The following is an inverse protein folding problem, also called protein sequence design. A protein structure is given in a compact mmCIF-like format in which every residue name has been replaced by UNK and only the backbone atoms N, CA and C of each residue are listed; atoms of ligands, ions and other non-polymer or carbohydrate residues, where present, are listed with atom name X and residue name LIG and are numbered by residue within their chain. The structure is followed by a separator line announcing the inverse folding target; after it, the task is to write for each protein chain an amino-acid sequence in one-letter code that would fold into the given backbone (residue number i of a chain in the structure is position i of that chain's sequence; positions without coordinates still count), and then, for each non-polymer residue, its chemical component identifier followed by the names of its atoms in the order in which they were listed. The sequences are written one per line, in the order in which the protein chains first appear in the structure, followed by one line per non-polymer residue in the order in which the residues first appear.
data_IF_522256090371
#
_entry.id   IF_522256090371
#
_cell.length_a   1.000
_cell.length_b   1.000
_cell.length_c   1.000
_cell.angle_alpha   90.00
_cell.angle_beta   90.00
_cell.angle_gamma   90.00
#
_symmetry.space_group_name_H-M   'P 1'
#
loop_
_entity.id
_entity.type
_entity.pdbx_description
1 polymer ?
#
# COMPACT_ATOMS: atom_id res chain seq x y z
N UNK A 1 7.08 15.53 -2.93
CA UNK A 1 7.83 15.00 -1.93
C UNK A 1 7.00 15.18 -0.72
N UNK A 2 7.03 14.33 0.12
CA UNK A 2 6.22 14.50 1.36
C UNK A 2 7.33 15.40 1.75
N UNK A 3 6.86 15.62 3.10
CA UNK A 3 7.34 16.65 4.14
C UNK A 3 6.72 16.42 5.32
N UNK A 4 7.98 16.77 5.96
CA UNK A 4 8.51 16.59 7.90
C UNK A 4 8.32 16.00 8.49
N UNK A 5 7.99 14.93 9.33
CA UNK A 5 7.77 13.68 10.25
C UNK A 5 7.86 12.63 8.94
N UNK A 6 6.74 12.62 7.73
CA UNK A 6 6.37 12.12 6.91
C UNK A 6 7.68 11.30 5.94
N UNK A 7 8.45 12.52 5.31
CA UNK A 7 9.63 11.90 4.78
C UNK A 7 10.42 11.46 5.39
N UNK A 8 10.60 12.11 6.69
CA UNK A 8 11.87 11.43 7.47
C UNK A 8 11.52 10.13 7.96
N UNK A 9 10.17 9.22 8.15
CA UNK A 9 10.20 8.09 8.31
C UNK A 9 10.64 7.22 7.23
N UNK A 10 11.15 7.81 6.06
CA UNK A 10 10.96 6.87 4.70
C UNK A 10 12.91 7.31 4.56
N UNK A 11 13.41 7.80 5.96
CA UNK A 11 14.92 8.27 5.46
C UNK A 11 15.56 6.76 6.16
N UNK A 12 16.83 6.44 5.38
CA UNK A 12 17.68 5.41 5.88
C UNK A 12 18.08 5.62 7.55
N UNK A 13 18.15 4.13 8.40
CA UNK A 13 17.83 4.27 9.26
C UNK A 13 17.12 4.95 10.56
N UNK A 14 15.94 5.59 10.11
CA UNK A 14 15.40 6.28 10.58
C UNK A 14 14.68 5.59 12.11
N UNK A 15 14.30 4.16 12.43
CA UNK A 15 13.87 3.23 13.22
C UNK A 15 15.22 2.84 14.11
N UNK A 16 16.20 3.07 13.39
CA UNK A 16 17.40 1.87 14.07
C UNK A 16 17.76 2.85 15.60
N UNK A 17 17.80 1.91 16.31
CA UNK A 17 18.72 2.13 17.59
C UNK A 17 20.09 2.47 17.39
N UNK A 18 20.52 2.96 18.36
CA UNK A 18 22.05 3.22 18.75
C UNK A 18 23.13 1.87 18.07
N UNK A 19 22.15 1.03 19.26
CA UNK A 19 23.12 -0.36 18.73
C UNK A 19 22.97 -0.46 17.13
N UNK A 20 21.61 -0.90 16.60
CA UNK A 20 21.72 -1.28 15.25
C UNK A 20 22.14 -0.57 14.45
N UNK A 21 22.38 0.89 14.72
CA UNK A 21 23.41 1.78 14.34
C UNK A 21 25.02 1.59 14.26
N UNK A 22 24.83 1.43 15.18
CA UNK A 22 26.78 0.70 15.86
C UNK A 22 27.38 -0.56 14.71
N UNK A 23 26.43 -1.40 14.71
CA UNK A 23 26.56 -2.83 14.61
C UNK A 23 26.05 -3.14 12.06
N UNK A 24 25.35 -1.32 11.66
CA UNK A 24 25.20 -1.33 10.64
C UNK A 24 24.18 -2.18 9.99
N UNK A 25 23.22 -3.10 10.97
CA UNK A 25 22.13 -4.22 10.85
C UNK A 25 21.05 -4.51 11.63
N UNK A 26 19.66 -4.55 11.42
CA UNK A 26 18.19 -4.77 11.99
C UNK A 26 18.27 -5.84 12.44
N UNK A 27 17.50 -6.51 12.94
CA UNK A 27 17.77 -8.24 13.77
C UNK A 27 16.57 -8.40 13.68
N UNK A 28 16.07 -9.90 13.07
CA UNK A 28 14.89 -10.65 13.63
C UNK A 28 13.26 -9.94 13.52
N UNK A 29 12.47 -10.08 14.60
CA UNK A 29 11.51 -9.08 14.99
C UNK A 29 11.41 -7.59 14.56
N UNK A 30 12.52 -6.89 14.87
CA UNK A 30 12.88 -5.69 15.11
C UNK A 30 12.15 -5.06 13.36
N UNK A 31 12.23 -5.74 12.57
CA UNK A 31 12.02 -5.62 10.64
C UNK A 31 10.58 -5.17 10.68
N UNK A 32 10.23 -6.10 11.16
CA UNK A 32 8.53 -6.16 11.17
C UNK A 32 7.82 -5.12 12.40
N UNK A 33 8.45 -4.78 13.61
CA UNK A 33 8.04 -3.80 14.52
C UNK A 33 8.30 -2.26 14.21
N UNK A 34 9.49 -2.37 12.86
CA UNK A 34 9.74 -0.33 12.80
C UNK A 34 8.79 -0.40 11.47
N UNK A 35 8.54 -1.43 10.67
CA UNK A 35 7.41 -1.67 9.50
C UNK A 35 5.95 -1.25 10.08
N UNK A 36 5.84 -1.67 11.57
CA UNK A 36 4.32 -1.51 11.57
C UNK A 36 4.62 -0.10 12.29
N UNK A 37 5.59 0.40 13.00
CA UNK A 37 5.91 1.55 13.34
C UNK A 37 5.55 3.00 12.32
N UNK A 38 6.28 2.57 11.12
CA UNK A 38 6.06 3.29 9.59
C UNK A 38 4.95 3.60 9.31
N UNK A 39 4.35 1.92 9.06
CA UNK A 39 2.56 2.24 8.91
C UNK A 39 1.79 3.14 9.25
N UNK A 40 1.51 2.80 11.28
CA UNK A 40 0.97 3.63 11.96
C UNK A 40 1.56 5.19 12.03
N UNK A 41 2.50 5.47 11.67
CA UNK A 41 3.00 6.45 11.33
C UNK A 41 2.43 7.81 9.69
N UNK A 42 2.84 6.73 8.99
CA UNK A 42 2.13 7.07 7.61
C UNK A 42 0.96 7.30 7.50
N UNK A 43 -0.02 6.17 7.88
CA UNK A 43 -1.60 5.83 8.28
C UNK A 43 -1.83 6.22 6.24
N UNK A 44 -1.18 5.64 5.42
CA UNK A 44 -1.69 5.64 4.00
C UNK A 44 -1.68 7.30 3.60
N UNK A 45 -0.80 7.89 4.27
CA UNK A 45 -1.12 9.62 4.23
C UNK A 45 -2.88 9.78 3.71
N UNK A 46 -3.64 9.55 4.50
CA UNK A 46 -4.94 10.19 5.05
C UNK A 46 -5.01 11.70 5.29
N UNK A 47 -4.42 12.20 5.41
CA UNK A 47 -4.12 13.41 5.62
C UNK A 47 -4.04 14.48 4.88
N UNK A 48 -2.98 14.01 3.77
CA UNK A 48 -2.28 14.42 2.66
C UNK A 48 -2.98 14.43 1.45
N UNK A 49 -3.46 12.78 1.08
CA UNK A 49 -4.22 12.45 -0.37
C UNK A 49 -6.03 12.61 0.26
N UNK A 50 -6.74 12.77 -0.80
CA UNK A 50 -7.98 12.66 -0.77
C UNK A 50 -8.18 10.90 -0.55
N UNK A 51 -9.63 10.65 0.63
CA UNK A 51 -10.10 10.18 1.30
C UNK A 51 -10.81 9.43 0.07
N UNK A 52 -10.82 8.22 -0.45
CA UNK A 52 -11.64 7.55 -1.10
C UNK A 52 -13.22 6.96 -0.38
N UNK A 53 -13.99 7.48 -0.59
CA UNK A 53 -15.55 7.24 -0.42
C UNK A 53 -16.37 6.32 -1.31
N UNK A 54 -15.78 5.48 -2.52
CA UNK A 54 -16.26 4.70 -3.39
C UNK A 54 -15.19 3.51 -3.24
N UNK A 55 -15.56 2.29 -3.52
CA UNK A 55 -14.48 1.36 -3.98
C UNK A 55 -13.99 1.18 -5.20
N UNK A 56 -14.77 1.82 -5.89
CA UNK A 56 -14.42 2.68 -7.58
C UNK A 56 -13.19 3.51 -7.29
N UNK A 57 -13.32 4.70 -6.20
CA UNK A 57 -11.72 5.75 -5.90
C UNK A 57 -11.10 4.69 -5.54
N UNK A 58 -11.09 3.60 -4.90
CA UNK A 58 -9.79 3.14 -3.95
C UNK A 58 -9.51 2.27 -5.42
N UNK A 59 -10.01 1.24 -6.25
CA UNK A 59 -9.93 0.80 -7.65
C UNK A 59 -9.17 1.83 -8.24
N UNK A 60 -9.47 2.76 -8.76
CA UNK A 60 -8.89 3.89 -9.68
C UNK A 60 -7.67 4.14 -9.21
N UNK A 61 -7.34 4.76 -8.01
CA UNK A 61 -6.45 5.11 -6.82
C UNK A 61 -4.76 4.19 -7.30
N UNK A 62 -5.43 2.47 -7.53
CA UNK A 62 -4.98 1.43 -7.28
C UNK A 62 -3.88 1.66 -8.38
N UNK A 63 -4.95 2.03 -9.96
CA UNK A 63 -4.81 2.12 -11.29
C UNK A 63 -3.75 2.85 -11.26
N UNK A 64 -3.89 3.96 -10.10
CA UNK A 64 -3.23 5.30 -11.04
C UNK A 64 -1.45 5.35 -10.43
N UNK A 65 -1.54 4.34 -10.00
CA UNK A 65 -0.39 3.99 -8.59
C UNK A 65 0.65 2.92 -9.63
N UNK A 66 -0.21 1.93 -10.17
CA UNK A 66 0.63 1.02 -11.14
C UNK A 66 1.07 1.66 -12.18
N UNK A 67 0.44 2.39 -13.17
CA UNK A 67 0.37 3.37 -14.12
C UNK A 67 1.69 4.44 -13.92
N UNK A 68 2.01 5.37 -12.72
CA UNK A 68 2.55 6.00 -12.62
C UNK A 68 3.77 4.78 -12.16
N UNK A 69 3.99 3.99 -11.46
CA UNK A 69 5.37 3.36 -11.48
C UNK A 69 5.74 2.63 -12.93
N UNK A 70 5.03 2.01 -14.27
CA UNK A 70 5.59 1.74 -14.86
C UNK A 70 6.28 2.60 -15.59
N UNK A 71 5.61 4.03 -15.93
CA UNK A 71 6.05 5.13 -16.70
C UNK A 71 7.20 5.29 -15.48
N UNK A 72 7.54 5.32 -14.14
CA UNK A 72 8.71 5.45 -13.70
C UNK A 72 9.71 4.66 -13.88
N UNK A 73 9.37 3.26 -14.22
CA UNK A 73 10.21 2.07 -14.04
C UNK A 73 10.89 2.19 -15.84
N UNK A 74 10.47 2.45 -16.49
CA UNK A 74 10.42 2.82 -18.27
C UNK A 74 11.66 4.18 -17.82
N UNK A 75 11.37 4.84 -16.95
CA UNK A 75 12.26 6.15 -17.23
C UNK A 75 13.78 5.97 -16.74
N UNK A 76 13.81 5.04 -15.93
CA UNK A 76 14.81 4.52 -14.64
C UNK A 76 15.54 3.69 -15.73
N UNK A 77 15.26 2.78 -16.42
CA UNK A 77 16.09 1.47 -17.17
C UNK A 77 16.99 1.98 -18.31
N UNK A 78 15.98 3.49 -18.87
CA UNK A 78 16.62 4.26 -19.78
C UNK A 78 18.03 5.08 -19.75
N UNK A 79 17.63 5.71 -18.19
CA UNK A 79 18.84 6.51 -17.73
C UNK A 79 19.96 5.05 -16.88
N UNK A 80 19.74 3.61 -15.99
CA UNK A 80 20.39 3.01 -15.70
C UNK A 80 19.88 1.81 -16.66
N UNK A 81 20.14 0.93 -17.62
CA UNK A 81 19.54 -0.40 -18.28
C UNK A 81 20.34 -1.28 -17.41
N UNK A 82 20.76 -1.47 -16.78
CA UNK A 82 21.34 -2.65 -15.73
C UNK A 82 20.76 -2.45 -13.95
N UNK A 83 20.00 -0.96 -14.20
CA UNK A 83 19.55 -1.05 -12.57
C UNK A 83 18.21 -1.69 -12.66
N UNK A 84 18.23 -1.66 -11.21
CA UNK A 84 16.94 -2.19 -10.88
C UNK A 84 15.06 -1.78 -11.21
N UNK A 85 15.79 -0.29 -11.64
CA UNK A 85 14.53 0.45 -12.20
C UNK A 85 14.17 1.54 -10.64
N UNK A 86 12.61 2.15 -11.04
CA UNK A 86 12.15 2.51 -9.77
C UNK A 86 12.18 2.19 -8.54
N UNK A 87 13.28 2.25 -7.56
CA UNK A 87 13.15 1.81 -6.14
C UNK A 87 12.77 1.47 -4.96
N UNK A 88 12.38 3.03 -4.79
CA UNK A 88 12.40 3.89 -3.62
C UNK A 88 10.80 4.12 -3.69
N UNK A 89 9.78 2.84 -3.17
CA UNK A 89 8.24 2.67 -3.30
C UNK A 89 8.09 2.64 -1.88
N UNK A 90 8.33 2.26 -0.72
CA UNK A 90 7.80 1.99 0.80
C UNK A 90 6.60 2.71 0.91
N UNK A 91 6.75 3.98 0.72
CA UNK A 91 5.76 5.49 1.02
C UNK A 91 4.11 5.02 -0.02
N UNK A 92 4.24 4.77 -1.47
CA UNK A 92 3.63 4.28 -2.45
C UNK A 92 3.01 2.65 -1.81
N UNK A 93 3.46 1.74 -1.33
CA UNK A 93 3.15 0.26 -0.52
C UNK A 93 2.54 0.76 1.01
N UNK A 94 2.60 1.76 1.46
CA UNK A 94 1.77 2.48 2.81
C UNK A 94 0.63 2.79 2.21
N UNK A 95 0.34 3.82 1.23
CA UNK A 95 -0.85 4.01 0.45
C UNK A 95 -1.81 2.82 0.20
N UNK A 96 -0.91 1.96 -0.51
CA UNK A 96 -1.87 0.91 -1.09
C UNK A 96 -2.36 -0.18 0.28
N UNK A 97 -1.28 -0.55 1.16
CA UNK A 97 -2.04 -1.34 2.53
C UNK A 97 -3.26 -0.05 3.10
N UNK A 98 -2.84 0.67 2.98
CA UNK A 98 -4.57 1.21 3.70
C UNK A 98 -5.51 1.68 2.43
N UNK A 99 -5.18 1.38 1.77
CA UNK A 99 -6.75 1.29 0.56
C UNK A 99 -6.74 -0.41 0.70
N UNK A 100 -5.58 -1.18 0.78
CA UNK A 100 -6.69 -2.43 1.18
C UNK A 100 -7.67 -2.45 2.04
N UNK A 101 -7.47 -1.46 3.22
CA UNK A 101 -8.43 -1.63 4.65
C UNK A 101 -9.91 -0.72 4.39
N UNK A 102 -9.84 -0.29 2.92
CA UNK A 102 -10.71 0.38 2.61
C UNK A 102 -11.69 -0.39 1.42
N UNK A 103 -10.98 -1.46 0.97
CA UNK A 103 -11.71 -2.33 0.31
C UNK A 103 -12.40 -3.05 1.02
N UNK A 104 -12.33 -3.52 2.82
CA UNK A 104 -12.44 -4.42 3.39
C UNK A 104 -13.99 -3.66 4.21
N UNK A 105 -13.28 -2.44 4.33
CA UNK A 105 -14.59 -1.29 4.64
C UNK A 105 -15.55 -0.50 4.19
N UNK A 106 -15.23 -0.34 3.02
CA UNK A 106 -16.55 0.81 2.24
C UNK A 106 -17.26 -0.30 1.42
N UNK A 107 -18.65 -0.02 1.69
CA UNK A 107 -19.91 -0.54 1.40
C UNK A 107 -19.91 -0.42 -0.33
N UNK A 108 -20.03 -1.31 -1.11
CA UNK A 108 -20.34 -1.13 -2.55
C UNK A 108 -21.58 -0.03 -2.67
N UNK A 109 -21.79 0.80 -3.56
CA UNK A 109 -22.49 1.99 -4.02
C UNK A 109 -23.54 1.40 -4.52
N UNK A 110 -23.23 0.13 -5.53
CA UNK A 110 -24.96 -0.87 -6.13
C UNK A 110 -23.94 -1.91 -6.62
N UNK A 111 -24.60 -2.80 -6.87
CA UNK A 111 -24.20 -4.23 -7.21
C UNK A 111 -23.20 -4.33 -8.61
N UNK A 112 -23.09 -2.94 -9.57
CA UNK A 112 -22.51 -3.75 -10.34
C UNK A 112 -21.12 -2.92 -10.01
N UNK A 113 -20.68 -1.75 -9.08
CA UNK A 113 -19.77 -1.59 -8.61
C UNK A 113 -19.07 -2.84 -7.72
N UNK A 114 -19.43 -3.53 -7.03
CA UNK A 114 -19.46 -5.09 -6.21
C UNK A 114 -18.97 -6.28 -7.39
N UNK A 115 -19.33 -6.25 -8.42
CA UNK A 115 -19.22 -7.09 -8.91
C UNK A 115 -18.05 -6.76 -10.05
N UNK A 116 -17.62 -5.80 -10.12
CA UNK A 116 -16.56 -4.74 -10.89
C UNK A 116 -14.83 -4.95 -10.60
N UNK A 117 -15.24 -4.10 -8.81
CA UNK A 117 -13.94 -4.62 -7.77
C UNK A 117 -13.86 -5.89 -7.99
N UNK A 118 -15.20 -7.05 -7.42
CA UNK A 118 -15.13 -8.37 -7.83
C UNK A 118 -13.71 -9.14 -8.44
N UNK A 119 -14.26 -8.78 -9.62
CA UNK A 119 -13.30 -9.19 -11.10
C UNK A 119 -11.73 -8.71 -10.64
N UNK A 120 -11.86 -7.67 -10.57
CA UNK A 120 -10.30 -6.67 -10.56
C UNK A 120 -9.62 -7.41 -9.12
N UNK A 121 -10.14 -7.30 -8.22
CA UNK A 121 -9.44 -8.50 -7.17
C UNK A 121 -9.13 -9.81 -7.49
N UNK A 122 -9.66 -10.66 -8.27
CA UNK A 122 -9.23 -12.06 -8.58
C UNK A 122 -8.23 -11.94 -9.79
N UNK A 123 -7.99 -10.49 -10.37
CA UNK A 123 -7.20 -10.92 -11.30
C UNK A 123 -5.74 -10.07 -10.97
N UNK A 124 -5.93 -9.36 -9.65
CA UNK A 124 -4.39 -8.71 -9.31
C UNK A 124 -3.86 -9.77 -8.19
N UNK A 125 -3.14 -9.96 -9.03
CA UNK A 125 -1.64 -10.39 -8.31
C UNK A 125 -1.41 -10.16 -6.33
N UNK A 126 -1.68 -8.80 -6.28
CA UNK A 126 -1.65 -8.30 -4.48
C UNK A 126 -2.71 -8.97 -3.89
N UNK A 127 -3.83 -9.42 -4.85
CA UNK A 127 -4.88 -9.92 -3.69
C UNK A 127 -5.07 -11.78 -3.71
N UNK A 128 -3.69 -12.27 -3.51
CA UNK A 128 -3.55 -13.76 -3.24
C UNK A 128 -3.44 -14.28 -2.34
N UNK A 129 -3.17 -13.17 -1.43
CA UNK A 129 -3.44 -13.62 -0.04
C UNK A 129 -4.98 -14.05 0.77
N UNK A 130 -5.09 -15.55 0.94
CA UNK A 130 -6.84 -15.47 1.06
C UNK A 130 -7.24 -14.99 2.03
N UNK A 131 -6.53 -14.67 3.02
CA UNK A 131 -7.10 -13.70 4.39
C UNK A 131 -8.11 -12.57 4.13
N UNK A 132 -6.92 -12.17 3.32
CA UNK A 132 -7.45 -10.41 2.75
C UNK A 132 -8.82 -10.75 1.70
N UNK A 133 -8.05 -11.44 0.55
CA UNK A 133 -9.18 -11.23 -0.05
C UNK A 133 -10.75 -12.04 0.44
N UNK A 134 -10.28 -12.79 1.31
CA UNK A 134 -12.30 -13.58 1.96
C UNK A 134 -12.95 -12.22 2.29
N UNK A 135 -12.01 -11.13 3.35
CA UNK A 135 -12.94 -10.37 3.91
C UNK A 135 -13.43 -9.20 2.74
N UNK A 136 -12.59 -9.26 2.17
CA UNK A 136 -12.57 -8.03 0.32
C UNK A 136 -14.56 -9.00 0.29
N UNK A 137 -14.32 -9.64 -0.27
CA UNK A 137 -15.36 -10.64 -0.53
C UNK A 137 -16.68 -10.44 -0.38
N UNK A 138 -16.28 -11.05 1.18
CA UNK A 138 -17.09 -10.77 2.10
C UNK A 138 -18.39 -9.51 2.11
N UNK A 139 -17.31 -8.47 2.38
CA UNK A 139 -17.40 -6.85 2.39
C UNK A 139 -18.39 -6.86 0.73
N UNK A 140 -17.88 -7.13 -0.30
CA UNK A 140 -18.86 -7.09 -1.43
C UNK A 140 -19.95 -7.67 -1.81
N UNK A 141 -20.14 -8.82 -1.16
CA UNK A 141 -21.61 -9.25 -1.04
C UNK A 141 -22.32 -9.16 -0.07
N UNK A 142 -22.08 -8.08 0.82
CA UNK A 142 -22.56 -7.32 1.68
C UNK A 142 -23.07 -8.39 3.60
N UNK A 143 -21.86 -9.29 3.17
CA UNK A 143 -21.51 -9.82 4.70
C UNK A 143 -20.36 -9.51 5.36
N UNK A 144 -20.42 -8.84 6.79
CA UNK A 144 -19.07 -8.88 7.24
C UNK A 144 -18.36 -9.84 8.06
N UNK A 145 -16.99 -9.87 7.74
CA UNK A 145 -16.50 -10.94 7.65
C UNK A 145 -16.48 -11.65 9.72
N UNK A 146 -17.22 -10.51 10.48
CA UNK A 146 -17.38 -11.39 12.14
C UNK A 146 -19.02 -11.68 12.40
N UNK A 147 -19.45 -13.21 11.78
CA UNK A 147 -20.22 -14.00 11.95
C UNK A 147 -19.93 -14.85 12.34
#
# INVERSE_FOLDING_TARGET
MLVGELADIYEPFYYWNETEQAEGCMHGDRINETDKLRQATAKGFAEQLPEPHTLSDVVREFLYWDWLYQMRNVAAKELDPGGYGDGDRYHIYDREDYLEGKLVTIQAVNHQEAIDVCKWVLEEERFHDRELTDKIILNLVGESADA
#
